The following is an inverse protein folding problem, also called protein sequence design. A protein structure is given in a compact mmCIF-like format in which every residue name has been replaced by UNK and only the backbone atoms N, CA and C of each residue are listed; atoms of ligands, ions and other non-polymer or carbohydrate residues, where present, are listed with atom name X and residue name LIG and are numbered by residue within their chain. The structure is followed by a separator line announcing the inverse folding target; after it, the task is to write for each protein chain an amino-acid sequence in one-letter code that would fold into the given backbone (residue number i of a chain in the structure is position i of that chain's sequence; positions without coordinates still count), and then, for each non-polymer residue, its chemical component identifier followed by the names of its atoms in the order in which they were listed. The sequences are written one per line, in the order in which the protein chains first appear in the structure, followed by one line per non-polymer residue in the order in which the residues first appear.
data_IF_644936217243
#
_entry.id   IF_644936217243
#
_cell.length_a   1.000
_cell.length_b   1.000
_cell.length_c   1.000
_cell.angle_alpha   90.00
_cell.angle_beta   90.00
_cell.angle_gamma   90.00
#
_symmetry.space_group_name_H-M   'P 1'
#
loop_
_entity.id
_entity.type
_entity.pdbx_description
1 polymer ?
#
# COMPACT_ATOMS: atom_id res chain seq x y z
N UNK A 1 0.22 15.44 13.19
CA UNK A 1 1.31 15.40 14.22
C UNK A 1 1.94 14.55 12.81
N UNK A 2 3.33 14.61 12.99
CA UNK A 2 4.45 14.20 12.11
C UNK A 2 4.95 12.40 12.70
N UNK A 3 4.29 11.76 12.35
CA UNK A 3 4.39 10.12 12.62
C UNK A 3 5.80 9.90 12.70
N UNK A 4 6.61 10.28 13.66
CA UNK A 4 8.30 10.34 13.35
C UNK A 4 9.13 8.55 13.78
N UNK A 5 8.12 8.04 14.41
CA UNK A 5 8.07 6.80 14.32
C UNK A 5 7.71 5.80 13.12
N UNK A 6 8.23 5.19 12.64
CA UNK A 6 7.83 4.20 11.57
C UNK A 6 8.58 2.69 11.64
N UNK A 7 8.12 1.91 11.10
CA UNK A 7 8.89 0.65 10.98
C UNK A 7 7.80 -0.66 10.01
N UNK A 8 8.79 -1.01 9.06
CA UNK A 8 8.59 -1.52 8.19
C UNK A 8 9.12 -2.78 7.27
N UNK A 9 8.73 -3.69 6.26
CA UNK A 9 9.78 -4.69 5.97
C UNK A 9 9.98 -4.91 4.28
N UNK A 10 11.30 -4.80 3.76
CA UNK A 10 11.07 -4.94 2.90
C UNK A 10 11.64 -6.14 2.18
N UNK A 11 11.10 -6.95 1.35
CA UNK A 11 11.14 -7.97 0.49
C UNK A 11 11.72 -7.20 -0.87
N UNK A 12 13.30 -7.62 -0.67
CA UNK A 12 13.93 -6.86 -2.16
C UNK A 12 14.07 -7.96 -3.42
N UNK A 13 13.46 -8.96 -3.12
CA UNK A 13 13.74 -10.09 -4.50
C UNK A 13 12.22 -10.11 -4.54
N UNK A 14 11.65 -9.77 -4.33
CA UNK A 14 9.77 -9.55 -4.94
C UNK A 14 9.38 -8.27 -4.87
N UNK A 15 10.08 -6.84 -4.49
CA UNK A 15 9.39 -5.81 -4.18
C UNK A 15 8.05 -5.57 -3.44
N UNK A 16 8.20 -6.42 -2.29
CA UNK A 16 7.08 -6.47 -1.94
C UNK A 16 7.62 -5.67 -0.42
N UNK A 17 6.69 -4.25 0.38
CA UNK A 17 6.36 -3.72 0.91
C UNK A 17 5.80 -3.93 2.57
N UNK A 18 5.79 -4.33 3.41
CA UNK A 18 5.21 -4.79 4.71
C UNK A 18 5.59 -3.61 5.96
N UNK A 19 4.51 -2.60 6.08
CA UNK A 19 4.46 -1.35 6.62
C UNK A 19 3.66 -2.00 7.78
N UNK A 20 4.50 -1.42 9.24
CA UNK A 20 3.78 -1.46 10.37
C UNK A 20 2.47 -0.12 10.79
N UNK A 21 1.35 -0.51 10.70
CA UNK A 21 0.36 0.45 10.62
C UNK A 21 -0.50 0.38 11.51
N UNK A 22 -0.21 -0.41 12.68
CA UNK A 22 -0.98 -0.36 14.00
C UNK A 22 -0.14 0.59 14.84
N UNK A 23 -1.08 1.18 16.36
CA UNK A 23 -0.30 1.96 17.35
C UNK A 23 1.46 1.45 17.29
N UNK A 24 2.17 1.98 17.04
CA UNK A 24 3.72 1.51 16.82
C UNK A 24 4.61 1.76 18.33
N UNK A 25 4.27 3.07 19.12
CA UNK A 25 4.34 3.45 19.91
C UNK A 25 3.91 2.87 21.02
N UNK A 26 4.87 2.44 22.17
CA UNK A 26 4.85 1.81 23.29
C UNK A 26 4.28 3.11 23.92
N UNK A 27 4.24 3.18 25.65
CA UNK A 27 3.43 4.19 26.59
C UNK A 27 4.14 4.46 26.95
N UNK A 28 6.06 4.73 26.41
CA UNK A 28 6.84 5.50 27.20
C UNK A 28 7.45 6.23 25.51
N UNK A 29 6.73 5.74 24.28
CA UNK A 29 6.92 6.94 23.20
C UNK A 29 7.89 6.15 22.65
N UNK A 30 8.47 4.78 22.80
CA UNK A 30 9.72 3.94 21.78
C UNK A 30 8.64 2.92 20.93
N UNK A 31 9.26 2.46 19.63
CA UNK A 31 9.07 1.39 19.38
C UNK A 31 8.75 0.09 20.05
N UNK A 32 7.22 -0.49 19.45
CA UNK A 32 6.82 -1.72 20.56
C UNK A 32 7.34 -2.75 19.71
N UNK A 33 8.48 -3.30 20.98
CA UNK A 33 8.82 -4.77 20.67
C UNK A 33 7.79 -5.91 20.11
N UNK A 34 6.80 -5.77 20.86
CA UNK A 34 5.68 -7.08 20.13
C UNK A 34 5.26 -6.67 19.10
N UNK A 35 4.64 -5.25 18.52
CA UNK A 35 4.64 -5.23 17.63
C UNK A 35 5.54 -5.89 15.91
N UNK A 36 6.32 -4.68 16.38
CA UNK A 36 7.75 -5.78 15.52
C UNK A 36 8.23 -7.13 15.51
N UNK A 37 7.96 -7.83 16.47
CA UNK A 37 8.07 -9.51 16.65
C UNK A 37 6.64 -10.16 15.98
N UNK A 38 5.37 -9.33 16.06
CA UNK A 38 4.39 -9.96 15.48
C UNK A 38 4.33 -9.70 13.87
N UNK A 39 4.99 -8.48 13.39
CA UNK A 39 4.84 -8.27 11.92
C UNK A 39 6.35 -9.57 11.32
N UNK A 40 7.22 -9.67 12.18
CA UNK A 40 7.89 -10.51 11.38
C UNK A 40 7.36 -12.18 11.70
N UNK A 41 7.09 -12.73 12.90
CA UNK A 41 6.49 -13.82 12.57
C UNK A 41 5.00 -14.07 11.47
N UNK A 42 4.36 -12.71 11.21
CA UNK A 42 3.14 -13.02 10.25
C UNK A 42 3.93 -13.10 8.88
N UNK A 43 5.02 -12.14 8.77
CA UNK A 43 5.82 -12.47 7.48
C UNK A 43 6.30 -13.77 7.13
N UNK A 44 6.99 -14.48 8.38
CA UNK A 44 7.76 -15.70 7.84
C UNK A 44 6.73 -17.07 7.89
N UNK A 45 5.48 -16.15 8.37
CA UNK A 45 4.61 -17.50 8.19
C UNK A 45 3.86 -17.53 6.63
N UNK A 46 3.91 -16.19 6.27
CA UNK A 46 2.89 -15.88 4.89
C UNK A 46 1.92 -15.66 5.07
N UNK A 47 1.17 -14.85 6.55
CA UNK A 47 0.11 -14.49 6.76
C UNK A 47 -0.17 -12.86 6.40
N UNK A 48 0.79 -12.22 6.02
CA UNK A 48 0.91 -10.82 5.36
C UNK A 48 0.71 -10.40 4.02
N UNK A 49 -0.34 -9.52 3.78
CA UNK A 49 -0.45 -9.21 1.78
C UNK A 49 0.67 -8.06 1.93
N UNK A 50 1.42 -7.78 1.14
CA UNK A 50 2.16 -6.63 0.63
C UNK A 50 0.99 -5.98 0.48
N UNK A 51 1.33 -4.35 0.78
CA UNK A 51 0.89 -3.48 1.05
C UNK A 51 0.93 -2.62 -0.77
N UNK A 52 0.00 -2.39 -1.44
CA UNK A 52 -0.09 -1.34 -2.74
C UNK A 52 0.11 -0.36 -2.58
N UNK A 53 1.01 0.82 -3.19
CA UNK A 53 1.14 1.76 -3.10
C UNK A 53 0.17 2.41 -4.03
N UNK A 54 -0.53 3.36 -3.19
CA UNK A 54 -1.84 3.55 -4.54
C UNK A 54 -2.24 5.47 -3.43
N UNK A 55 -2.99 6.44 -4.33
CA UNK A 55 -3.35 7.51 -4.00
C UNK A 55 -5.21 6.68 -3.62
N UNK A 56 -5.83 7.60 -3.32
CA UNK A 56 -7.28 7.50 -2.97
C UNK A 56 -7.68 7.46 -4.21
N UNK A 57 -9.06 6.58 -3.98
CA UNK A 57 -9.88 6.20 -5.30
C UNK A 57 -10.46 7.86 -5.49
N UNK A 58 -10.47 8.24 -6.73
CA UNK A 58 -10.74 9.29 -6.77
C UNK A 58 -12.77 9.49 -6.67
N UNK A 59 -13.18 10.00 -6.00
CA UNK A 59 -14.83 9.92 -5.88
C UNK A 59 -15.47 10.82 -6.50
N UNK A 60 -14.97 11.70 -7.76
CA UNK A 60 -15.16 12.68 -8.73
C UNK A 60 -14.20 12.19 -10.02
N UNK A 61 -15.11 12.28 -11.20
CA UNK A 61 -14.70 12.01 -12.57
C UNK A 61 -15.04 13.66 -13.07
N UNK A 62 -13.43 13.98 -13.48
CA UNK A 62 -13.70 15.84 -14.16
C UNK A 62 -13.82 15.78 -15.75
N UNK A 63 -12.81 14.24 -16.42
CA UNK A 63 -12.57 14.84 -17.94
C UNK A 63 -13.51 13.23 -18.52
N UNK A 64 -13.44 13.24 -19.43
CA UNK A 64 -13.56 11.59 -20.05
C UNK A 64 -12.69 10.95 -19.64
N UNK A 65 -11.17 11.36 -19.38
CA UNK A 65 -9.99 10.59 -19.30
C UNK A 65 -10.49 9.95 -17.67
N UNK A 66 -10.17 8.85 -17.43
CA UNK A 66 -10.73 8.12 -15.87
C UNK A 66 -9.28 8.14 -15.61
N UNK A 67 -9.05 8.79 -13.87
CA UNK A 67 -8.16 8.65 -13.38
C UNK A 67 -8.21 7.29 -12.62
N UNK A 68 -7.24 6.56 -12.67
CA UNK A 68 -6.57 5.22 -12.39
C UNK A 68 -5.71 5.41 -11.22
N UNK A 69 -6.18 4.43 -10.32
CA UNK A 69 -4.87 4.12 -9.45
C UNK A 69 -5.22 2.87 -8.90
N UNK A 70 -3.55 2.61 -7.79
CA UNK A 70 -3.59 1.57 -7.62
C UNK A 70 -4.60 0.04 -7.17
N UNK A 71 -5.61 0.96 -6.40
CA UNK A 71 -6.50 0.34 -5.31
C UNK A 71 -7.86 0.13 -6.64
N UNK A 72 -7.97 0.64 -7.50
CA UNK A 72 -9.49 0.99 -8.70
C UNK A 72 -8.72 -0.06 -9.77
N UNK A 73 -7.30 -0.19 -10.32
CA UNK A 73 -6.87 -0.48 -11.67
C UNK A 73 -7.52 -1.83 -11.51
N UNK A 74 -7.38 -2.83 -11.23
CA UNK A 74 -8.23 -4.34 -11.57
C UNK A 74 -9.94 -4.42 -12.10
N UNK A 75 -10.56 -3.10 -11.37
CA UNK A 75 -12.35 -3.21 -11.62
C UNK A 75 -12.00 -2.26 -13.00
N UNK A 76 -11.10 -1.65 -13.25
CA UNK A 76 -10.87 -0.53 -14.62
C UNK A 76 -10.64 -1.32 -15.59
N UNK A 77 -9.05 -1.77 -15.29
CA UNK A 77 -8.28 -2.14 -16.87
C UNK A 77 -8.64 -3.61 -16.97
N UNK A 78 -8.90 -4.50 -15.67
CA UNK A 78 -9.42 -5.82 -15.90
C UNK A 78 -10.53 -6.19 -16.48
N UNK A 79 -11.56 -5.00 -16.88
CA UNK A 79 -13.13 -5.55 -17.09
C UNK A 79 -13.18 -6.36 -18.25
N UNK A 80 -12.98 -7.15 -18.34
CA UNK A 80 -13.53 -8.00 -19.99
C UNK A 80 -14.51 -7.61 -20.70
N UNK A 81 -15.08 -6.67 -20.51
CA UNK A 81 -16.49 -6.05 -21.24
C UNK A 81 -16.29 -4.61 -21.98
N UNK A 82 -14.86 -4.11 -21.63
CA UNK A 82 -14.30 -3.00 -22.37
C UNK A 82 -13.04 -3.01 -22.93
N UNK A 83 -12.76 -2.40 -23.73
CA UNK A 83 -11.94 -2.14 -24.48
C UNK A 83 -11.15 -0.54 -23.85
N UNK A 84 -9.45 -1.00 -23.07
CA UNK A 84 -9.26 0.34 -22.23
C UNK A 84 -7.89 0.71 -22.50
N UNK A 85 -7.85 1.64 -23.18
CA UNK A 85 -6.11 2.47 -23.18
C UNK A 85 -5.98 2.88 -21.91
N UNK A 86 -4.83 2.80 -21.70
CA UNK A 86 -4.38 3.31 -20.20
C UNK A 86 -2.73 4.19 -20.77
N UNK A 87 -3.05 4.75 -20.23
CA UNK A 87 -1.27 6.02 -20.10
C UNK A 87 -0.74 5.98 -18.72
N UNK A 88 0.49 5.54 -18.75
CA UNK A 88 1.72 5.36 -17.63
C UNK A 88 2.12 6.44 -17.66
N UNK A 89 1.75 7.71 -16.92
CA UNK A 89 2.80 9.14 -16.68
C UNK A 89 3.52 9.07 -15.35
N UNK A 90 4.76 9.36 -15.34
CA UNK A 90 5.30 9.91 -14.43
C UNK A 90 5.34 11.50 -14.00
N UNK A 91 5.29 12.16 -12.66
CA UNK A 91 5.07 13.50 -12.56
C UNK A 91 6.78 13.41 -12.12
N UNK A 92 7.75 14.53 -12.76
CA UNK A 92 9.14 14.37 -12.94
C UNK A 92 9.94 15.20 -11.49
#
# INVERSE_FOLDING_TARGET
TDQWLAFGIHEPKKDLKYPLNSNISSQDGYLDIGQVTKLVTKLFNGKLKPTIKSQAIPTVQESAVIKIVGLNYQDVILDNNKDVLIEFLACR
#
